data_IF_504364932588
#
_entry.id   IF_504364932588
#
_cell.length_a   1.000
_cell.length_b   1.000
_cell.length_c   1.000
_cell.angle_alpha   90.00
_cell.angle_beta   90.00
_cell.angle_gamma   90.00
#
_symmetry.space_group_name_H-M   'P 1'
#
loop_
_entity.id
_entity.type
_entity.pdbx_description
1 polymer ?
#
# COMPACT_ATOMS: atom_id res chain seq x y z
N UNK A 1 -22.35 -6.82 -40.60
CA UNK A 1 -21.14 -6.41 -41.68
C UNK A 1 -20.09 -5.21 -40.98
N UNK A 2 -18.86 -5.96 -40.33
CA UNK A 2 -18.02 -5.03 -39.91
C UNK A 2 -16.48 -5.98 -39.72
N UNK A 3 -15.35 -5.25 -40.33
CA UNK A 3 -14.67 -5.86 -40.79
C UNK A 3 -13.65 -6.11 -39.52
N UNK A 4 -12.82 -7.39 -39.18
CA UNK A 4 -11.50 -7.80 -38.33
C UNK A 4 -12.03 -9.12 -38.03
N UNK A 5 -13.02 -10.21 -38.64
CA UNK A 5 -12.67 -11.52 -37.70
C UNK A 5 -12.19 -12.50 -39.37
N UNK A 6 -10.99 -11.95 -39.75
CA UNK A 6 -9.83 -13.19 -40.77
C UNK A 6 -8.48 -12.97 -40.18
N UNK A 7 -7.59 -14.20 -39.94
CA UNK A 7 -6.50 -14.23 -38.92
C UNK A 7 -6.58 -14.48 -37.72
N UNK A 8 -6.93 -15.94 -37.09
CA UNK A 8 -6.11 -16.87 -37.05
C UNK A 8 -6.83 -18.36 -36.94
N UNK A 9 -6.32 -19.33 -38.00
CA UNK A 9 -6.89 -20.64 -37.78
C UNK A 9 -5.25 -21.28 -37.89
N UNK A 10 -5.23 -21.99 -36.44
CA UNK A 10 -4.11 -22.90 -36.52
C UNK A 10 -3.54 -23.40 -36.83
N UNK A 11 -2.08 -23.27 -36.03
CA UNK A 11 -1.58 -24.53 -36.00
C UNK A 11 -0.05 -24.63 -34.66
N UNK A 12 -0.37 -25.62 -33.77
CA UNK A 12 1.18 -25.38 -33.26
C UNK A 12 2.04 -26.50 -33.63
N UNK A 13 3.40 -25.48 -33.19
CA UNK A 13 4.29 -26.57 -32.35
C UNK A 13 5.40 -25.67 -32.13
N UNK A 14 6.08 -25.83 -30.53
CA UNK A 14 7.15 -25.26 -29.91
C UNK A 14 8.25 -24.78 -30.84
N UNK A 15 8.52 -23.45 -30.01
CA UNK A 15 10.08 -23.16 -29.99
C UNK A 15 10.41 -21.58 -29.29
N UNK A 16 11.58 -22.06 -27.96
CA UNK A 16 12.10 -21.02 -27.24
C UNK A 16 12.07 -19.86 -27.66
N UNK A 17 11.58 -18.97 -26.85
CA UNK A 17 11.84 -17.26 -26.79
C UNK A 17 13.59 -17.31 -26.61
N UNK A 18 14.71 -16.39 -27.35
CA UNK A 18 15.38 -16.34 -27.09
C UNK A 18 16.16 -14.60 -25.81
N UNK A 19 16.91 -14.84 -24.96
CA UNK A 19 17.36 -13.88 -24.04
C UNK A 19 18.05 -12.73 -24.67
N UNK A 20 17.68 -11.62 -24.36
CA UNK A 20 18.43 -10.22 -24.75
C UNK A 20 19.80 -10.02 -24.57
N UNK A 21 20.63 -10.18 -24.80
CA UNK A 21 21.64 -9.76 -24.40
C UNK A 21 21.63 -8.40 -25.09
N UNK A 22 22.34 -7.48 -24.92
CA UNK A 22 22.44 -6.12 -24.24
C UNK A 22 24.08 -5.85 -23.99
N UNK A 23 24.72 -5.81 -25.21
CA UNK A 23 26.32 -5.43 -25.43
C UNK A 23 26.40 -4.05 -25.84
N UNK A 24 27.19 -3.48 -24.68
CA UNK A 24 28.08 -2.32 -25.32
C UNK A 24 29.92 -2.81 -25.30
N UNK A 25 30.08 -2.24 -26.49
CA UNK A 25 31.72 -2.18 -26.49
C UNK A 25 32.50 -1.53 -26.35
N UNK A 26 33.17 -0.78 -25.94
CA UNK A 26 34.34 0.13 -25.90
C UNK A 26 35.74 -0.28 -25.95
N UNK A 27 36.55 -0.57 -27.03
CA UNK A 27 37.61 -0.39 -27.22
C UNK A 27 39.08 0.08 -27.24
N UNK A 28 39.63 -0.66 -26.28
CA UNK A 28 41.47 0.13 -26.15
C UNK A 28 41.91 -1.24 -25.96
N UNK A 29 43.31 -1.60 -26.67
CA UNK A 29 43.81 -2.53 -26.76
C UNK A 29 44.39 -2.82 -25.54
N UNK A 30 44.74 -3.65 -24.79
CA UNK A 30 45.99 -4.62 -24.16
C UNK A 30 45.38 -5.80 -23.06
N UNK A 31 45.35 -7.17 -23.61
CA UNK A 31 45.85 -7.93 -22.01
C UNK A 31 44.32 -8.01 -21.56
N UNK A 32 43.54 -8.97 -22.34
CA UNK A 32 42.39 -9.15 -21.86
C UNK A 32 42.22 -10.75 -20.59
N UNK A 33 42.31 -10.84 -19.67
CA UNK A 33 41.79 -11.77 -18.32
C UNK A 33 40.72 -11.73 -18.48
N UNK A 34 39.19 -12.50 -19.38
CA UNK A 34 38.11 -12.34 -19.18
C UNK A 34 37.65 -13.08 -18.09
N UNK A 35 37.88 -12.57 -17.22
CA UNK A 35 37.01 -12.89 -15.73
C UNK A 35 35.10 -12.42 -16.06
N UNK A 36 34.82 -13.22 -16.40
CA UNK A 36 33.19 -13.68 -16.40
C UNK A 36 32.55 -13.68 -15.00
N UNK A 37 32.57 -12.17 -14.09
CA UNK A 37 31.75 -12.33 -13.09
C UNK A 37 30.30 -12.39 -13.37
N UNK A 38 29.49 -13.56 -13.40
CA UNK A 38 28.58 -14.11 -13.01
C UNK A 38 27.72 -13.55 -12.09
N UNK A 39 27.39 -12.46 -11.55
CA UNK A 39 26.68 -12.23 -10.78
C UNK A 39 25.09 -12.92 -10.96
N UNK A 40 25.01 -14.07 -10.57
CA UNK A 40 23.69 -14.38 -10.68
C UNK A 40 22.93 -13.74 -8.99
N UNK A 41 21.91 -12.34 -9.36
CA UNK A 41 20.97 -12.13 -8.69
C UNK A 41 20.39 -13.61 -7.88
N UNK A 42 20.25 -13.57 -6.64
CA UNK A 42 19.52 -14.05 -5.69
C UNK A 42 18.11 -14.31 -6.45
N UNK A 43 17.30 -15.13 -7.13
CA UNK A 43 16.30 -14.79 -7.04
C UNK A 43 15.43 -15.13 -5.28
N UNK A 44 15.26 -14.45 -4.85
CA UNK A 44 14.32 -13.95 -3.99
C UNK A 44 13.29 -14.89 -3.83
N UNK A 45 12.80 -16.02 -3.92
CA UNK A 45 11.67 -16.67 -3.41
C UNK A 45 11.29 -16.53 -1.99
N UNK A 46 10.57 -15.94 -2.01
CA UNK A 46 10.06 -15.28 -0.41
C UNK A 46 9.28 -16.56 -0.31
N UNK A 47 10.18 -17.06 1.03
CA UNK A 47 10.02 -18.43 2.17
C UNK A 47 8.37 -18.43 2.56
N UNK A 48 7.94 -19.43 1.57
CA UNK A 48 6.15 -19.25 2.05
C UNK A 48 5.71 -19.31 3.73
N UNK A 49 5.05 -18.98 4.31
CA UNK A 49 5.02 -19.26 5.81
C UNK A 49 3.75 -20.26 5.53
N UNK A 50 4.01 -21.12 6.79
CA UNK A 50 2.97 -22.25 7.53
C UNK A 50 1.17 -21.33 6.98
N UNK A 51 0.62 -21.84 7.16
CA UNK A 51 -0.96 -21.07 7.08
C UNK A 51 -1.13 -20.95 8.35
N UNK A 52 -1.36 -19.53 8.71
CA UNK A 52 -1.71 -18.48 10.03
C UNK A 52 -2.26 -18.23 10.25
N UNK A 53 -3.16 -19.41 10.63
CA UNK A 53 -4.36 -19.12 11.53
C UNK A 53 -5.36 -18.40 10.92
N UNK A 54 -5.90 -17.60 12.94
CA UNK A 54 -7.35 -16.91 12.36
C UNK A 54 -6.81 -15.31 11.62
N UNK A 55 -5.24 -15.11 11.45
CA UNK A 55 -4.86 -14.13 10.46
C UNK A 55 -5.28 -14.29 8.79
N UNK A 56 -4.66 -15.81 8.38
CA UNK A 56 -5.27 -16.39 7.24
C UNK A 56 -6.31 -16.04 6.95
N UNK A 57 -7.25 -16.65 8.45
CA UNK A 57 -8.97 -16.49 7.67
C UNK A 57 -9.32 -15.28 7.96
N UNK A 58 -9.28 -14.34 8.64
CA UNK A 58 -9.85 -13.14 8.42
C UNK A 58 -9.71 -12.39 7.05
N UNK A 59 -8.15 -12.01 7.09
CA UNK A 59 -7.97 -11.96 5.60
C UNK A 59 -9.02 -12.39 4.24
N UNK A 60 -8.96 -13.97 3.83
CA UNK A 60 -9.41 -14.50 3.29
C UNK A 60 -11.06 -14.07 3.57
N UNK A 61 -11.70 -14.12 4.71
CA UNK A 61 -13.41 -13.73 4.78
C UNK A 61 -13.44 -12.45 4.21
N UNK A 62 -12.15 -11.35 4.63
CA UNK A 62 -12.28 -10.03 4.60
C UNK A 62 -12.36 -10.16 2.82
N UNK A 63 -11.63 -10.97 2.10
CA UNK A 63 -11.55 -10.43 0.67
C UNK A 63 -12.86 -11.19 0.30
N UNK A 64 -13.79 -11.86 0.59
CA UNK A 64 -14.72 -12.63 0.35
C UNK A 64 -15.71 -12.52 0.81
N UNK A 65 -15.83 -11.12 1.56
CA UNK A 65 -17.00 -10.14 2.08
C UNK A 65 -18.31 -10.10 1.48
N UNK A 66 -17.81 -9.40 -0.10
CA UNK A 66 -18.71 -9.33 -1.09
C UNK A 66 -19.22 -11.07 -1.55
N UNK A 67 -20.46 -11.14 -2.03
CA UNK A 67 -20.57 -12.21 -2.44
C UNK A 67 -20.32 -13.09 -4.00
N UNK A 68 -19.25 -13.80 -4.10
CA UNK A 68 -18.80 -14.12 -5.32
C UNK A 68 -18.61 -15.90 -5.53
N UNK A 69 -18.41 -16.32 -6.62
CA UNK A 69 -18.50 -18.21 -6.66
C UNK A 69 -16.82 -18.05 -6.14
N UNK A 70 -16.55 -19.50 -5.76
CA UNK A 70 -15.02 -20.29 -5.52
C UNK A 70 -14.74 -20.42 -7.43
N UNK A 71 -13.41 -19.65 -6.92
CA UNK A 71 -12.48 -19.62 -8.03
C UNK A 71 -11.40 -20.92 -8.56
N UNK A 72 -10.43 -20.48 -9.61
CA UNK A 72 -9.82 -21.36 -9.88
C UNK A 72 -8.36 -21.13 -9.00
N UNK A 73 -7.54 -21.84 -8.58
CA UNK A 73 -6.33 -21.53 -7.58
C UNK A 73 -5.72 -20.30 -8.32
N UNK A 74 -5.23 -20.22 -9.43
CA UNK A 74 -5.08 -19.07 -10.33
C UNK A 74 -5.33 -17.61 -10.25
N UNK A 75 -6.42 -17.89 -10.11
CA UNK A 75 -7.73 -16.52 -9.76
C UNK A 75 -7.63 -16.01 -8.74
N UNK A 76 -6.83 -16.12 -7.61
CA UNK A 76 -6.72 -16.03 -6.07
C UNK A 76 -5.72 -14.50 -6.25
N UNK A 77 -5.25 -13.71 -5.26
CA UNK A 77 -4.54 -12.87 -4.84
C UNK A 77 -3.12 -13.34 -4.20
N UNK A 78 -1.77 -12.84 -4.78
CA UNK A 78 -0.95 -13.46 -4.59
C UNK A 78 -0.63 -13.91 -2.89
N UNK A 79 -1.23 -12.79 -2.00
CA UNK A 79 -0.98 -12.38 -0.30
C UNK A 79 -1.23 -13.66 0.09
N UNK A 80 -2.60 -14.31 -0.73
CA UNK A 80 -2.84 -15.59 0.28
C UNK A 80 -2.01 -16.70 0.32
N UNK A 81 -0.86 -17.10 -0.76
CA UNK A 81 0.40 -17.60 -0.43
C UNK A 81 1.21 -16.65 0.81
N UNK A 82 1.78 -15.64 0.07
CA UNK A 82 2.99 -15.04 0.60
C UNK A 82 2.66 -14.46 1.79
N UNK A 83 1.76 -14.24 2.24
CA UNK A 83 1.46 -13.67 3.59
C UNK A 83 0.65 -14.47 4.25
N UNK A 84 -0.66 -15.58 3.99
CA UNK A 84 -1.25 -15.81 4.91
C UNK A 84 -1.11 -17.50 5.03
N UNK A 85 -0.03 -18.21 3.49
CA UNK A 85 0.28 -19.20 3.72
C UNK A 85 -0.75 -20.52 2.93
N UNK A 86 -1.84 -19.69 2.40
CA UNK A 86 -2.50 -20.80 2.00
C UNK A 86 -2.23 -21.22 0.55
N UNK A 87 -2.27 -22.34 0.59
CA UNK A 87 -1.59 -23.12 -0.73
C UNK A 87 -2.69 -22.97 -1.80
N UNK A 88 -3.89 -23.98 -1.53
CA UNK A 88 -4.97 -24.17 -2.20
C UNK A 88 -6.12 -23.16 -1.95
N UNK A 89 -6.45 -21.97 -2.28
CA UNK A 89 -7.74 -21.07 -2.08
C UNK A 89 -8.75 -21.79 -2.57
N UNK A 90 -8.91 -22.26 -3.35
CA UNK A 90 -10.51 -23.13 -3.43
C UNK A 90 -10.88 -23.90 -2.58
N UNK A 91 -9.21 -24.73 -2.37
CA UNK A 91 -9.79 -26.20 -1.14
C UNK A 91 -10.24 -25.01 0.25
N UNK A 92 -9.37 -24.01 0.52
CA UNK A 92 -9.61 -23.28 1.95
C UNK A 92 -10.90 -22.36 2.01
N UNK A 93 -11.43 -22.00 0.46
CA UNK A 93 -12.36 -21.43 0.27
C UNK A 93 -13.74 -22.92 0.80
N UNK A 94 -13.81 -23.87 0.13
CA UNK A 94 -14.72 -25.22 0.70
C UNK A 94 -14.49 -25.49 1.98
N UNK A 95 -13.21 -25.41 2.47
CA UNK A 95 -12.93 -25.53 3.90
C UNK A 95 -14.23 -24.74 4.79
N UNK A 96 -13.69 -23.84 4.58
CA UNK A 96 -14.41 -22.55 5.31
C UNK A 96 -16.06 -22.50 5.29
N UNK A 97 -16.81 -22.96 3.95
CA UNK A 97 -17.91 -23.19 3.82
C UNK A 97 -18.53 -24.40 4.81
N UNK A 98 -17.68 -25.48 4.45
CA UNK A 98 -18.03 -26.60 5.64
C UNK A 98 -18.10 -26.42 6.87
N UNK A 99 -17.28 -25.28 7.47
CA UNK A 99 -16.84 -24.79 8.34
C UNK A 99 -18.17 -23.89 8.93
N UNK A 100 -18.98 -23.39 8.16
CA UNK A 100 -20.32 -22.46 8.25
C UNK A 100 -19.92 -21.16 8.18
N UNK A 101 -18.53 -20.19 7.64
CA UNK A 101 -18.24 -19.19 7.66
C UNK A 101 -18.99 -18.72 6.31
N UNK A 102 -18.90 -19.25 5.24
CA UNK A 102 -19.52 -18.91 4.30
C UNK A 102 -20.89 -19.95 3.60
N UNK A 103 -21.80 -19.61 3.56
CA UNK A 103 -23.29 -19.70 3.11
C UNK A 103 -23.67 -19.77 1.53
N UNK A 104 -23.89 -20.35 0.71
CA UNK A 104 -24.59 -20.20 -0.64
C UNK A 104 -25.84 -18.88 -0.59
N UNK A 105 -25.18 -18.19 -1.41
CA UNK A 105 -26.24 -17.05 -1.70
C UNK A 105 -27.54 -17.53 -2.38
N UNK A 106 -28.32 -16.97 -2.11
CA UNK A 106 -30.04 -17.36 -2.46
C UNK A 106 -29.51 -16.54 -4.52
N UNK A 107 -30.15 -17.07 -4.67
CA UNK A 107 -30.03 -17.03 -6.41
C UNK A 107 -30.89 -15.37 -6.70
N UNK A 108 -31.39 -15.10 -6.05
CA UNK A 108 -31.80 -13.27 -5.54
C UNK A 108 -30.55 -12.24 -5.47
N UNK A 109 -29.52 -13.06 -4.36
CA UNK A 109 -28.63 -12.13 -3.95
C UNK A 109 -27.29 -12.32 -4.97
N UNK A 110 -27.28 -13.53 -5.71
CA UNK A 110 -26.62 -13.54 -6.97
C UNK A 110 -26.42 -12.57 -7.96
N UNK A 111 -27.96 -11.88 -8.24
CA UNK A 111 -28.44 -10.96 -9.45
C UNK A 111 -27.55 -9.42 -8.84
N UNK A 112 -27.61 -9.27 -7.55
CA UNK A 112 -26.56 -8.03 -7.13
C UNK A 112 -25.39 -8.19 -7.78
N UNK A 113 -24.98 -9.33 -8.36
CA UNK A 113 -23.31 -9.75 -9.21
C UNK A 113 -23.18 -8.33 -10.44
N UNK A 114 -24.50 -8.20 -11.08
CA UNK A 114 -24.70 -8.56 -12.22
C UNK A 114 -24.97 -6.77 -12.25
N UNK A 115 -24.73 -6.18 -13.67
CA UNK A 115 -24.11 -4.94 -13.95
C UNK A 115 -25.74 -4.67 -14.35
N UNK A 116 -25.97 -3.28 -15.09
CA UNK A 116 -27.32 -2.61 -15.01
C UNK A 116 -28.06 -2.97 -16.20
N UNK A 117 -27.31 -3.27 -17.26
CA UNK A 117 -27.12 -3.62 -19.01
C UNK A 117 -27.76 -5.32 -18.72
N UNK A 118 -26.87 -6.30 -17.98
CA UNK A 118 -27.19 -7.20 -17.83
C UNK A 118 -28.11 -8.17 -17.55
N UNK A 119 -28.55 -7.26 -16.22
CA UNK A 119 -30.39 -7.38 -15.48
C UNK A 119 -31.45 -6.64 -16.36
N UNK A 120 -30.85 -6.01 -17.20
CA UNK A 120 -31.81 -5.19 -18.48
C UNK A 120 -31.92 -6.15 -19.42
N UNK A 121 -31.09 -7.05 -20.06
CA UNK A 121 -31.09 -7.85 -21.03
C UNK A 121 -31.94 -9.16 -20.07
N UNK A 122 -31.43 -9.52 -19.76
CA UNK A 122 -32.66 -10.77 -18.82
C UNK A 122 -33.80 -10.42 -18.15
N UNK A 123 -34.65 -8.97 -18.07
CA UNK A 123 -35.71 -8.58 -18.63
C UNK A 123 -36.01 -8.62 -19.45
N UNK A 124 -35.32 -8.29 -20.56
CA UNK A 124 -35.73 -8.38 -21.95
C UNK A 124 -36.66 -10.02 -22.49
N UNK A 125 -35.42 -10.63 -22.05
CA UNK A 125 -35.99 -12.07 -22.22
C UNK A 125 -36.92 -12.63 -21.92
N UNK A 126 -37.49 -12.14 -20.79
CA UNK A 126 -38.37 -12.61 -20.10
C UNK A 126 -39.59 -11.83 -20.30
N UNK A 127 -39.50 -10.67 -21.44
CA UNK A 127 -40.67 -10.15 -21.78
C UNK A 127 -40.89 -8.82 -20.60
N UNK A 128 -40.21 -8.48 -19.89
CA UNK A 128 -40.37 -7.28 -18.64
C UNK A 128 -40.31 -5.69 -19.23
N UNK A 129 -40.70 -5.13 -18.32
CA UNK A 129 -40.40 -3.80 -18.63
C UNK A 129 -38.59 -3.51 -17.96
N UNK A 130 -37.70 -2.74 -18.58
CA UNK A 130 -36.52 -2.71 -18.26
C UNK A 130 -36.33 -1.06 -17.37
N UNK A 131 -37.45 -0.34 -17.04
CA UNK A 131 -36.99 0.61 -16.42
C UNK A 131 -37.11 0.42 -15.35
N UNK A 132 -36.60 1.69 -14.09
CA UNK A 132 -36.03 1.55 -12.71
C UNK A 132 -34.54 1.65 -12.26
N UNK A 133 -34.37 1.79 -10.87
CA UNK A 133 -33.13 1.51 -10.47
C UNK A 133 -32.51 -0.19 -10.40
N UNK A 134 -31.42 -0.23 -10.16
CA UNK A 134 -30.93 -1.99 -9.94
C UNK A 134 -32.00 -2.59 -9.59
N UNK A 135 -32.03 -2.11 -7.63
CA UNK A 135 -32.95 -3.11 -7.12
C UNK A 135 -34.48 -3.66 -7.46
N UNK A 136 -34.73 -2.93 -8.16
CA UNK A 136 -36.26 -2.41 -8.73
C UNK A 136 -36.56 -3.95 -10.09
N UNK A 137 -35.18 -3.61 -10.50
CA UNK A 137 -35.18 -4.85 -11.97
C UNK A 137 -35.03 -5.87 -11.08
N UNK A 138 -33.93 -6.28 -10.00
CA UNK A 138 -33.71 -7.84 -9.29
C UNK A 138 -34.80 -7.95 -9.00
N UNK A 139 -35.60 -6.94 -8.38
CA UNK A 139 -37.36 -8.02 -7.50
C UNK A 139 -37.65 -8.13 -8.56
N UNK A 140 -37.98 -7.61 -9.61
CA UNK A 140 -38.84 -8.09 -10.76
C UNK A 140 -38.40 -9.48 -11.79
N UNK A 141 -37.47 -10.22 -11.96
CA UNK A 141 -36.41 -10.97 -12.45
C UNK A 141 -36.55 -11.64 -11.33
N UNK A 142 -37.09 -11.34 -10.13
CA UNK A 142 -37.33 -12.49 -9.29
C UNK A 142 -38.51 -12.91 -8.89
N UNK A 143 -39.84 -11.66 -9.24
CA UNK A 143 -40.86 -12.51 -9.11
C UNK A 143 -41.29 -12.96 -11.00
N UNK A 144 -40.67 -12.65 -11.81
CA UNK A 144 -40.96 -13.39 -13.24
C UNK A 144 -39.87 -14.12 -13.69
N UNK A 145 -38.88 -14.52 -13.15
CA UNK A 145 -37.89 -15.86 -13.59
C UNK A 145 -38.24 -17.18 -13.03
N UNK A 146 -38.13 -18.15 -13.67
CA UNK A 146 -38.05 -19.40 -12.99
C UNK A 146 -37.04 -19.68 -12.67
N UNK A 147 -36.89 -21.22 -11.75
CA UNK A 147 -35.81 -21.14 -10.76
C UNK A 147 -34.90 -21.33 -12.15
N UNK A 148 -34.99 -22.37 -13.13
CA UNK A 148 -34.12 -22.32 -14.48
C UNK A 148 -33.85 -21.55 -14.98
N UNK A 149 -34.11 -20.46 -15.61
CA UNK A 149 -34.55 -19.35 -16.01
C UNK A 149 -33.06 -18.89 -14.94
N UNK A 150 -33.01 -18.57 -13.39
CA UNK A 150 -32.31 -17.90 -13.08
C UNK A 150 -30.77 -18.68 -13.29
N UNK A 151 -30.40 -20.29 -12.75
CA UNK A 151 -29.61 -21.39 -13.45
C UNK A 151 -28.91 -21.00 -14.92
N UNK A 152 -29.49 -20.68 -15.65
CA UNK A 152 -29.15 -20.57 -16.94
C UNK A 152 -28.32 -19.08 -16.77
N UNK A 153 -28.96 -18.06 -16.12
CA UNK A 153 -28.01 -16.88 -16.11
C UNK A 153 -26.56 -16.58 -14.70
N UNK A 154 -27.03 -17.33 -13.87
CA UNK A 154 -26.30 -17.78 -12.97
C UNK A 154 -25.62 -19.26 -12.60
N UNK A 155 -24.79 -19.56 -13.22
CA UNK A 155 -23.83 -20.92 -13.54
C UNK A 155 -23.58 -21.97 -12.54
N UNK A 156 -22.65 -20.47 -11.56
CA UNK A 156 -22.00 -20.75 -10.65
C UNK A 156 -22.51 -20.50 -9.17
N UNK A 157 -22.14 -21.48 -8.39
CA UNK A 157 -22.41 -21.17 -7.28
C UNK A 157 -21.70 -19.98 -6.48
N UNK A 158 -22.72 -19.46 -5.88
CA UNK A 158 -21.98 -17.58 -5.69
C UNK A 158 -21.99 -18.61 -3.89
N UNK A 159 -21.16 -17.75 -2.85
CA UNK A 159 -20.96 -17.46 -1.72
C UNK A 159 -20.98 -16.60 -1.42
N UNK A 160 -21.69 -16.34 -0.42
CA UNK A 160 -21.47 -14.94 0.95
C UNK A 160 -21.08 -15.42 2.19
N UNK A 161 -20.47 -14.61 3.26
CA UNK A 161 -20.32 -14.58 4.36
C UNK A 161 -21.90 -15.08 5.05
N UNK A 162 -21.50 -16.11 6.37
CA UNK A 162 -22.78 -16.48 6.91
C UNK A 162 -22.46 -15.41 8.66
N UNK A 163 -23.23 -15.10 9.43
CA UNK A 163 -23.76 -14.65 10.10
C UNK A 163 -22.54 -15.22 11.01
N UNK A 164 -21.97 -15.99 11.16
CA UNK A 164 -20.51 -16.83 11.86
C UNK A 164 -19.11 -16.21 11.57
N UNK A 165 -19.40 -16.24 9.55
CA UNK A 165 -18.22 -15.39 9.20
C UNK A 165 -18.49 -13.93 9.17
N UNK A 166 -19.27 -13.40 9.49
CA UNK A 166 -19.58 -11.68 9.54
C UNK A 166 -18.74 -11.58 11.28
N UNK A 167 -19.48 -12.34 12.02
CA UNK A 167 -18.85 -12.39 13.75
C UNK A 167 -17.68 -12.50 13.73
N UNK A 168 -16.90 -13.14 13.34
CA UNK A 168 -15.66 -13.53 13.20
C UNK A 168 -15.20 -12.58 12.94
N UNK A 169 -15.11 -12.30 11.18
CA UNK A 169 -14.58 -10.82 11.23
C UNK A 169 -14.50 -9.67 11.68
N UNK A 170 -15.62 -9.50 12.22
CA UNK A 170 -15.56 -8.61 13.35
C UNK A 170 -14.75 -8.28 14.72
N UNK A 171 -14.74 -9.77 14.92
CA UNK A 171 -13.84 -9.88 16.35
C UNK A 171 -12.77 -9.85 15.86
N UNK A 172 -12.49 -10.25 14.48
CA UNK A 172 -10.67 -10.16 14.18
C UNK A 172 -10.66 -8.82 13.47
N UNK A 173 -10.99 -7.83 12.91
CA UNK A 173 -10.82 -6.75 12.33
C UNK A 173 -9.28 -6.48 12.63
N UNK A 174 -9.09 -6.00 13.34
CA UNK A 174 -7.61 -5.75 13.20
C UNK A 174 -6.06 -6.48 12.64
N UNK A 175 -6.82 -7.57 12.28
CA UNK A 175 -5.91 -8.59 11.38
C UNK A 175 -6.33 -8.03 9.91
N UNK A 176 -7.56 -7.44 9.70
CA UNK A 176 -7.81 -6.91 8.10
C UNK A 176 -7.14 -5.71 7.99
N UNK A 177 -7.11 -5.15 9.16
CA UNK A 177 -6.46 -3.90 9.30
C UNK A 177 -4.77 -4.07 9.33
N UNK A 178 -3.91 -4.74 9.71
CA UNK A 178 -3.15 -5.18 9.34
C UNK A 178 -2.54 -5.55 8.30
N UNK A 179 -3.21 -6.20 7.31
CA UNK A 179 -3.09 -6.69 6.03
C UNK A 179 -3.15 -4.66 4.98
N UNK A 180 -4.26 -4.45 5.36
CA UNK A 180 -4.17 -3.12 4.58
C UNK A 180 -3.26 -2.41 4.38
N UNK A 181 -2.45 -2.00 5.92
CA UNK A 181 -1.51 -1.59 6.62
C UNK A 181 -0.35 -1.87 6.32
N UNK A 182 0.00 -3.04 5.52
CA UNK A 182 1.05 -3.45 5.59
C UNK A 182 2.62 -3.06 5.43
N UNK A 183 2.14 -1.94 4.84
CA UNK A 183 3.61 -0.86 4.93
C UNK A 183 3.84 -0.04 6.04
N UNK A 184 3.13 -0.34 7.16
CA UNK A 184 3.64 0.03 8.40
C UNK A 184 4.74 -0.83 9.44
N UNK A 185 4.88 -1.96 8.57
CA UNK A 185 5.96 -2.87 8.60
C UNK A 185 5.79 -3.60 10.45
N UNK A 186 4.42 -3.52 10.70
CA UNK A 186 3.65 -4.30 11.81
C UNK A 186 3.23 -5.60 11.26
N UNK A 187 3.62 -6.77 11.94
CA UNK A 187 3.43 -7.90 11.46
C UNK A 187 2.16 -8.22 12.69
N UNK A 188 1.18 -9.62 12.11
CA UNK A 188 0.28 -9.63 13.02
C UNK A 188 0.68 -10.06 14.99
N UNK A 189 1.45 -10.90 14.53
CA UNK A 189 2.29 -11.67 15.66
C UNK A 189 3.18 -10.45 16.56
N UNK A 190 3.23 -9.79 15.78
CA UNK A 190 3.84 -8.30 16.82
C UNK A 190 2.79 -7.42 17.34
N UNK A 191 1.86 -7.35 16.33
CA UNK A 191 0.30 -7.03 17.09
C UNK A 191 -0.06 -7.35 18.13
N UNK A 192 -0.16 -8.70 18.08
CA UNK A 192 -0.82 -10.15 19.44
C UNK A 192 0.11 -9.32 20.73
N UNK A 193 1.00 -9.53 20.42
CA UNK A 193 2.01 -9.11 21.73
C UNK A 193 1.64 -7.95 22.52
N UNK A 194 1.35 -6.92 21.81
CA UNK A 194 1.12 -5.68 22.74
C UNK A 194 -0.72 -5.48 22.54
N UNK A 195 -1.86 -6.44 22.23
CA UNK A 195 -2.95 -6.43 21.57
C UNK A 195 -3.64 -6.78 23.44
N UNK A 196 -4.26 -5.61 23.87
CA UNK A 196 -5.19 -6.08 25.00
C UNK A 196 -6.89 -6.26 25.00
N UNK A 197 -7.08 -7.10 25.43
CA UNK A 197 -8.48 -7.01 25.40
C UNK A 197 -9.50 -6.10 25.47
N UNK A 198 -10.53 -5.57 24.48
CA UNK A 198 -11.14 -4.17 24.70
C UNK A 198 -10.40 -3.25 24.27
N UNK A 199 -9.04 -2.89 23.84
CA UNK A 199 -8.35 -1.99 23.58
C UNK A 199 -8.63 -2.32 22.10
N UNK A 200 -8.59 -0.70 21.12
CA UNK A 200 -9.06 -0.58 19.35
C UNK A 200 -7.44 -1.11 18.92
N UNK A 201 -7.04 -1.25 17.29
CA UNK A 201 -6.67 -1.49 16.65
C UNK A 201 -5.45 -0.11 16.51
N UNK A 202 -6.02 0.87 16.43
CA UNK A 202 -5.26 2.17 16.33
C UNK A 202 -4.45 2.73 17.92
N UNK A 203 -5.10 2.00 19.12
CA UNK A 203 -4.65 2.45 20.07
C UNK A 203 -2.95 1.45 19.85
N UNK A 204 -3.70 0.22 19.63
CA UNK A 204 -2.44 -0.67 20.13
C UNK A 204 -0.86 -0.60 19.38
N UNK A 205 -1.62 0.36 17.95
CA UNK A 205 -0.24 0.53 17.13
C UNK A 205 0.05 1.63 17.32
N UNK A 206 -0.47 2.65 17.88
CA UNK A 206 -0.07 3.65 18.53
C UNK A 206 1.13 3.41 19.75
N UNK A 207 0.76 2.30 20.60
CA UNK A 207 1.62 1.63 21.68
C UNK A 207 2.68 1.49 21.28
N UNK A 208 2.88 0.81 19.92
CA UNK A 208 3.65 -0.34 19.08
C UNK A 208 4.67 0.71 18.78
N UNK A 209 4.51 1.71 17.92
CA UNK A 209 5.01 2.76 17.42
C UNK A 209 5.62 3.40 18.35
N UNK A 210 5.46 3.94 19.79
CA UNK A 210 6.00 4.89 20.83
C UNK A 210 7.06 3.84 20.95
N UNK A 211 7.03 2.30 21.48
CA UNK A 211 7.63 1.75 22.11
C UNK A 211 9.15 1.77 20.69
N UNK A 212 8.94 1.39 19.54
CA UNK A 212 9.29 1.37 18.94
C UNK A 212 10.45 3.03 18.98
N UNK A 213 9.48 4.02 18.62
CA UNK A 213 10.07 5.73 18.77
C UNK A 213 10.83 5.44 19.83
N UNK A 214 10.58 5.35 21.10
CA UNK A 214 11.70 4.91 21.74
C UNK A 214 13.05 5.16 21.91
N UNK A 215 13.24 3.36 21.21
CA UNK A 215 14.45 2.75 20.50
C UNK A 215 14.83 3.25 19.36
N UNK A 216 14.46 4.03 18.91
CA UNK A 216 14.43 4.04 17.52
C UNK A 216 15.91 5.52 17.18
N UNK A 217 16.46 5.45 16.55
CA UNK A 217 17.26 6.79 16.35
C UNK A 217 16.77 7.86 15.19
N UNK A 218 17.16 8.90 15.37
CA UNK A 218 16.89 9.92 14.73
C UNK A 218 16.52 9.26 12.68
N UNK A 219 17.65 9.43 12.69
CA UNK A 219 17.01 9.02 10.71
C UNK A 219 16.49 7.54 10.80
N UNK A 220 16.27 6.71 11.95
CA UNK A 220 15.20 6.16 11.85
C UNK A 220 13.53 6.23 12.08
N UNK A 221 13.66 7.27 12.75
CA UNK A 221 12.52 7.82 13.50
C UNK A 221 11.50 8.39 12.42
N UNK A 222 11.70 8.61 11.33
CA UNK A 222 11.06 9.54 10.18
C UNK A 222 9.47 8.43 9.74
N UNK A 223 9.66 7.54 9.43
CA UNK A 223 8.54 6.34 9.39
C UNK A 223 7.40 6.57 10.68
N UNK A 224 8.01 6.37 11.70
CA UNK A 224 7.18 6.25 13.18
C UNK A 224 6.49 7.48 13.21
N UNK A 225 6.84 8.40 13.37
CA UNK A 225 6.39 10.16 13.29
C UNK A 225 5.42 10.10 11.88
N UNK A 226 5.56 9.40 10.94
CA UNK A 226 4.41 9.63 10.22
C UNK A 226 3.24 8.74 10.36
N UNK A 227 3.53 7.43 11.04
CA UNK A 227 2.50 6.64 11.30
C UNK A 227 1.91 7.29 12.41
N UNK A 228 2.63 7.93 13.68
CA UNK A 228 1.67 8.81 14.84
C UNK A 228 1.23 9.37 14.18
N UNK A 229 1.64 10.11 13.58
CA UNK A 229 0.92 11.91 12.65
C UNK A 229 -0.81 10.89 11.74
N UNK A 230 -0.42 9.54 11.37
CA UNK A 230 -2.06 8.81 10.88
C UNK A 230 -2.67 8.82 11.41
N UNK A 231 -2.28 7.73 12.69
CA UNK A 231 -3.32 7.35 14.37
C UNK A 231 -3.86 8.59 14.24
N UNK A 232 -3.46 9.50 14.56
CA UNK A 232 -3.77 10.40 15.63
C UNK A 232 -4.35 11.44 15.11
N UNK A 233 -4.08 11.66 13.63
CA UNK A 233 -4.86 12.32 12.94
C UNK A 233 -6.77 11.49 12.91
N UNK A 234 -6.37 9.83 12.84
CA UNK A 234 -7.61 9.21 12.74
C UNK A 234 -8.72 9.40 13.84
N UNK A 235 -7.68 9.68 15.23
CA UNK A 235 -8.56 9.95 16.23
C UNK A 235 -8.99 11.13 16.21
N UNK A 236 -8.79 12.38 16.03
CA UNK A 236 -8.86 13.80 15.52
C UNK A 236 -8.06 14.06 16.75
N UNK A 237 -6.96 13.75 17.43
CA UNK A 237 -6.01 14.37 18.14
C UNK A 237 -5.22 15.28 17.28
N UNK A 238 -5.75 16.68 16.67
CA UNK A 238 -5.08 17.54 15.47
C UNK A 238 -3.59 18.40 15.96
N UNK A 239 -3.75 18.23 16.91
CA UNK A 239 -2.33 19.00 17.64
C UNK A 239 -1.60 18.56 17.81
N UNK A 240 -1.25 16.68 18.51
CA UNK A 240 -0.60 16.25 18.29
C UNK A 240 -0.07 15.19 17.06
N UNK A 241 -1.10 15.23 16.36
CA UNK A 241 -0.76 14.84 14.63
C UNK A 241 0.22 16.24 13.64
N UNK A 242 -0.48 17.51 14.22
CA UNK A 242 0.90 18.61 13.78
C UNK A 242 2.06 18.46 13.63
N UNK A 243 2.26 18.08 15.52
CA UNK A 243 3.30 17.58 16.17
C UNK A 243 4.37 16.63 15.40
N UNK A 244 3.34 15.30 15.07
CA UNK A 244 3.67 14.09 14.78
C UNK A 244 4.48 14.89 12.62
N UNK A 245 3.98 15.50 12.05
CA UNK A 245 3.76 16.15 10.80
C UNK A 245 5.03 16.56 10.72
N UNK A 246 5.06 17.61 11.98
CA UNK A 246 6.20 19.13 11.64
C UNK A 246 7.45 17.89 12.25
N UNK A 247 7.69 16.79 12.74
CA UNK A 247 8.65 16.02 13.03
C UNK A 247 9.02 15.38 11.89
N UNK A 248 8.34 14.75 11.05
CA UNK A 248 8.26 14.28 9.82
C UNK A 248 9.36 14.95 8.73
N UNK A 249 8.89 15.99 8.69
CA UNK A 249 9.17 17.68 7.41
C UNK A 249 10.54 17.79 8.08
N UNK A 250 10.67 18.20 9.65
CA UNK A 250 12.16 17.99 9.99
C UNK A 250 13.06 17.41 9.98
N UNK A 251 13.00 15.79 9.91
CA UNK A 251 13.82 14.93 9.13
C UNK A 251 13.86 14.47 8.01
N UNK A 252 12.77 15.33 6.98
CA UNK A 252 12.61 15.13 5.62
C UNK A 252 14.03 16.38 5.24
N UNK A 253 13.68 17.52 5.91
CA UNK A 253 14.39 18.56 5.18
C UNK A 253 16.16 18.65 6.07
N UNK A 254 16.01 18.01 7.24
CA UNK A 254 17.10 18.30 7.87
C UNK A 254 18.45 17.78 6.88
N UNK A 255 18.45 16.81 5.88
CA UNK A 255 19.91 16.17 5.36
C UNK A 255 20.17 14.82 6.07
N UNK A 256 19.66 14.27 6.96
CA UNK A 256 19.66 12.99 8.11
C UNK A 256 19.63 11.76 7.10
N UNK A 257 18.78 11.53 6.21
CA UNK A 257 19.35 10.46 5.71
C UNK A 257 20.23 10.40 4.43
N UNK A 258 20.81 11.70 4.59
CA UNK A 258 21.96 11.33 3.29
C UNK A 258 23.41 11.18 4.85
N UNK A 259 23.50 10.87 6.21
CA UNK A 259 24.40 10.47 6.74
C UNK A 259 25.28 8.90 6.36
N UNK A 260 24.62 8.65 5.64
CA UNK A 260 25.56 7.36 5.44
C UNK A 260 26.62 8.11 4.13
N UNK A 261 26.15 9.00 2.87
CA UNK A 261 26.63 9.35 2.10
C UNK A 261 28.11 10.26 2.34
N UNK A 262 27.84 11.12 3.35
CA UNK A 262 28.70 11.66 4.01
C UNK A 262 29.84 10.65 4.83
N UNK A 263 29.08 9.79 5.83
CA UNK A 263 30.39 8.83 5.94
C UNK A 263 31.56 8.38 4.82
N UNK A 264 30.46 7.71 4.00
CA UNK A 264 31.06 7.72 3.06
C UNK A 264 31.88 8.10 2.27
N UNK A 265 31.81 9.00 1.88
CA UNK A 265 32.65 10.56 1.58
C UNK A 265 33.84 10.78 2.34
N UNK A 266 33.86 10.64 3.57
CA UNK A 266 35.00 11.15 4.31
C UNK A 266 35.56 9.81 4.56
N UNK A 267 35.28 8.48 3.89
CA UNK A 267 36.40 7.29 4.11
C UNK A 267 36.88 7.26 2.19
N UNK A 268 36.56 8.51 1.66
CA UNK A 268 37.10 8.41 0.42
C UNK A 268 36.12 7.76 -1.14
N UNK A 269 35.05 6.91 -0.51
CA UNK A 269 34.61 6.23 -1.54
C UNK A 269 33.43 7.44 -2.34
N UNK A 270 32.86 8.58 -2.16
CA UNK A 270 32.65 9.04 -2.91
C UNK A 270 33.03 10.80 -2.84
N UNK A 271 33.09 10.96 -3.99
CA UNK A 271 33.64 12.27 -4.28
C UNK A 271 32.60 13.51 -4.14
N UNK A 272 33.13 14.83 -3.83
CA UNK A 272 32.16 15.63 -3.63
C UNK A 272 31.03 16.38 -4.38
N UNK A 273 31.83 16.10 -5.56
CA UNK A 273 30.98 16.10 -7.51
C UNK A 273 29.78 14.94 -6.94
N UNK A 274 30.07 13.33 -6.59
CA UNK A 274 29.06 12.48 -6.72
C UNK A 274 28.22 13.28 -5.69
N UNK A 275 28.59 13.67 -4.17
CA UNK A 275 27.37 13.79 -3.18
C UNK A 275 26.54 15.32 -3.85
N UNK A 276 26.96 16.00 -4.94
CA UNK A 276 26.06 17.05 -5.42
C UNK A 276 25.20 16.59 -6.41
N UNK A 277 25.35 15.21 -7.24
CA UNK A 277 24.47 14.67 -8.02
C UNK A 277 23.36 14.36 -7.27
N UNK A 278 23.78 13.87 -6.18
CA UNK A 278 22.43 12.93 -5.47
C UNK A 278 21.41 14.34 -4.40
N UNK A 279 21.98 15.89 -5.00
CA UNK A 279 21.46 16.94 -3.96
C UNK A 279 19.13 16.88 -4.31
N UNK A 280 19.02 16.59 -5.65
CA UNK A 280 18.03 15.86 -6.31
C UNK A 280 16.97 14.94 -5.43
N UNK A 281 17.67 14.01 -5.13
CA UNK A 281 17.20 13.00 -4.35
C UNK A 281 17.25 13.21 -2.74
N UNK A 282 17.97 13.79 -2.28
CA UNK A 282 18.20 13.76 -0.88
C UNK A 282 17.22 15.38 -0.15
N UNK A 283 17.48 16.38 -1.24
CA UNK A 283 16.67 17.69 -0.79
C UNK A 283 15.45 17.98 -1.25
N UNK A 284 14.29 16.87 -1.55
CA UNK A 284 13.19 16.87 -2.29
C UNK A 284 12.36 16.99 -1.46
N UNK A 285 11.04 17.65 -1.51
CA UNK A 285 10.14 17.64 -0.42
C UNK A 285 8.44 16.96 -0.94
N UNK A 286 8.20 15.26 -0.42
CA UNK A 286 7.34 14.92 -1.29
C UNK A 286 6.01 15.52 -0.88
N UNK A 287 5.59 16.24 -1.97
CA UNK A 287 4.12 16.81 -1.94
C UNK A 287 2.84 16.57 -0.78
N UNK A 288 2.92 15.13 -0.87
CA UNK A 288 1.90 14.58 -0.42
C UNK A 288 2.11 14.86 0.85
N UNK A 289 3.07 15.24 1.79
CA UNK A 289 3.47 15.48 3.47
C UNK A 289 3.15 16.43 3.77
N UNK A 290 3.46 17.65 2.53
CA UNK A 290 3.32 19.18 3.02
C UNK A 290 2.22 19.32 2.79
N UNK A 291 1.06 19.47 2.12
CA UNK A 291 0.14 19.87 1.32
C UNK A 291 -0.79 19.26 2.75
N UNK A 292 -0.93 18.57 3.28
CA UNK A 292 -1.58 18.62 4.58
C UNK A 292 -1.46 19.03 6.02
N UNK A 293 -0.57 20.65 5.87
CA UNK A 293 -0.14 21.80 6.32
C UNK A 293 -1.65 22.35 6.33
N UNK A 294 -1.99 22.64 5.43
CA UNK A 294 -2.98 24.02 5.10
C UNK A 294 -4.14 23.60 5.94
N UNK A 295 -4.43 22.35 6.33
CA UNK A 295 -5.56 22.11 7.14
C UNK A 295 -5.25 21.74 8.69
N UNK A 296 -3.96 22.76 9.06
CA UNK A 296 -3.87 22.74 10.57
C UNK A 296 -3.55 24.51 10.51
N UNK A 297 -3.93 25.31 9.66
CA UNK A 297 -4.11 26.69 9.53
C UNK A 297 -4.50 27.21 11.52
N UNK A 298 -5.52 26.83 11.42
CA UNK A 298 -6.35 27.04 12.79
C UNK A 298 -5.70 26.75 13.60
N UNK A 299 -4.71 25.87 14.13
CA UNK A 299 -4.09 25.62 15.32
C UNK A 299 -2.26 25.90 15.20
N UNK A 300 -1.69 26.17 13.99
CA UNK A 300 -0.79 25.93 13.75
C UNK A 300 0.17 27.15 14.70
N UNK A 301 1.24 27.08 15.32
CA UNK A 301 2.36 28.54 16.17
C UNK A 301 3.36 28.44 15.50
N UNK A 302 3.96 29.73 15.07
CA UNK A 302 5.56 29.48 14.61
C UNK A 302 6.49 29.37 16.01
N UNK A 303 5.84 29.36 16.71
CA UNK A 303 7.00 28.91 18.16
C UNK A 303 6.94 26.85 17.96
N UNK A 304 5.99 26.45 17.38
CA UNK A 304 6.27 24.85 17.40
C UNK A 304 7.39 24.77 16.77
N UNK A 305 8.53 25.71 15.69
CA UNK A 305 9.31 25.42 15.20
C UNK A 305 10.35 25.89 16.29
N UNK A 306 10.14 26.89 16.61
CA UNK A 306 11.58 27.30 17.51
C UNK A 306 12.03 25.61 19.05
N UNK A 307 10.69 25.09 19.31
CA UNK A 307 10.85 24.14 19.85
C UNK A 307 11.26 22.69 19.44
N UNK A 308 11.02 22.74 17.90
CA UNK A 308 11.72 21.37 16.82
C UNK A 308 12.86 21.94 16.99
N UNK A 309 13.66 22.71 16.94
CA UNK A 309 14.92 22.86 16.29
C UNK A 309 15.81 23.19 17.74
N UNK A 310 15.11 22.48 19.20
CA UNK A 310 15.88 22.49 19.59
C UNK A 310 16.33 21.28 19.89
N UNK A 311 15.81 20.48 19.31
CA UNK A 311 16.47 18.73 18.91
C UNK A 311 17.45 19.29 18.06
N UNK A 312 18.68 18.62 18.75
CA UNK A 312 19.91 18.73 17.89
C UNK A 312 20.03 17.29 17.04
N UNK A 313 20.48 17.54 15.78
CA UNK A 313 20.35 16.56 14.48
C UNK A 313 21.79 16.32 14.76
N UNK A 314 22.56 15.40 13.95
CA UNK A 314 24.29 15.49 13.92
C UNK A 314 23.80 15.31 12.52
N UNK A 315 22.97 16.08 11.53
CA UNK A 315 23.04 16.98 9.99
C UNK A 315 21.94 17.86 10.27
N UNK A 316 22.09 19.25 9.96
CA UNK A 316 21.33 19.75 9.85
C UNK A 316 21.52 20.98 8.61
N UNK A 317 20.94 20.61 7.48
CA UNK A 317 21.09 21.37 6.14
C UNK A 317 20.46 22.24 5.94
N UNK A 318 18.99 22.18 6.28
CA UNK A 318 18.18 23.25 6.05
C UNK A 318 18.12 23.70 7.85
N UNK A 319 18.57 25.36 7.88
CA UNK A 319 18.35 25.95 9.23
C UNK A 319 17.03 26.28 9.35
N UNK A 320 16.75 27.22 10.83
CA UNK A 320 15.25 27.59 11.13
C UNK A 320 14.80 28.03 10.20
N UNK A 321 15.27 29.29 9.75
CA UNK A 321 14.49 30.34 9.04
C UNK A 321 14.12 29.76 7.77
N UNK A 322 14.94 29.07 7.48
CA UNK A 322 14.53 28.17 6.10
C UNK A 322 13.86 27.13 6.02
N UNK A 323 13.44 26.57 6.75
CA UNK A 323 12.42 25.71 7.81
C UNK A 323 10.97 26.20 7.80
N UNK A 324 11.10 27.69 8.50
CA UNK A 324 9.87 28.03 8.61
C UNK A 324 9.23 28.86 7.82
N UNK A 325 10.30 29.23 6.74
CA UNK A 325 9.83 29.79 5.50
C UNK A 325 8.66 29.07 4.79
N UNK A 326 9.14 27.93 4.52
CA UNK A 326 8.62 26.62 3.44
C UNK A 326 7.11 25.96 4.35
N UNK A 327 7.27 25.61 6.26
CA UNK A 327 6.45 25.22 6.50
C UNK A 327 5.14 26.52 6.64
N UNK A 328 5.67 27.86 6.60
CA UNK A 328 4.46 28.96 6.83
C UNK A 328 3.44 29.19 5.39
N UNK A 329 4.66 29.09 4.59
CA UNK A 329 4.23 28.82 2.79
C UNK A 329 3.11 27.89 2.87
N UNK A 330 3.37 26.78 3.65
CA UNK A 330 2.04 25.50 3.33
C UNK A 330 1.09 25.42 4.03
N UNK A 331 1.15 26.42 4.99
CA UNK A 331 0.13 26.65 5.81
C UNK A 331 -0.81 27.47 5.73
N UNK A 332 -0.14 28.35 5.11
CA UNK A 332 -0.48 29.47 4.47
C UNK A 332 -1.16 28.93 3.26
N UNK A 333 -1.52 28.20 2.63
CA UNK A 333 -1.62 27.84 0.96
C UNK A 333 -0.62 28.48 -0.11
N UNK A 334 0.23 29.32 0.36
CA UNK A 334 1.08 29.63 -0.64
C UNK A 334 2.54 28.13 -1.03
N UNK A 335 2.28 27.69 -0.99
CA UNK A 335 3.52 26.53 -0.87
C UNK A 335 3.88 26.42 -2.58
N UNK A 336 5.10 27.18 -2.55
CA UNK A 336 5.41 26.71 -4.45
C UNK A 336 6.68 25.63 -3.91
N UNK A 337 6.44 24.06 -4.58
CA UNK A 337 7.30 23.13 -4.28
C UNK A 337 8.85 23.37 -5.30
N UNK A 338 8.77 23.86 -6.36
CA UNK A 338 9.77 24.67 -7.17
C UNK A 338 10.38 25.21 -6.57
N UNK A 339 9.83 26.13 -6.00
CA UNK A 339 10.99 26.92 -4.87
C UNK A 339 11.34 26.92 -3.70
N UNK A 340 10.66 26.10 -2.88
CA UNK A 340 11.06 24.91 -1.93
C UNK A 340 11.83 24.36 -2.08
N UNK A 341 12.20 23.38 -3.07
CA UNK A 341 13.24 22.41 -3.26
C UNK A 341 14.50 22.66 -4.08
N UNK A 342 14.49 24.24 -4.69
CA UNK A 342 15.42 25.04 -5.39
C UNK A 342 16.46 25.41 -4.15
N UNK A 343 15.11 26.29 -3.23
CA UNK A 343 16.02 26.52 -1.71
C UNK A 343 16.89 25.24 -0.80
N UNK A 344 16.15 24.23 -0.50
CA UNK A 344 16.64 22.98 -0.44
C UNK A 344 17.99 22.63 -1.11
N UNK A 345 17.81 22.47 -2.08
CA UNK A 345 18.95 21.66 -3.02
C UNK A 345 20.42 23.15 -2.75
N UNK A 346 19.80 24.48 -2.78
CA UNK A 346 21.46 25.06 -2.40
C UNK A 346 21.91 24.89 -1.35
N UNK A 347 20.85 25.10 0.25
CA UNK A 347 21.22 24.56 1.18
C UNK A 347 22.06 23.46 1.41
N UNK A 348 21.72 21.96 0.73
CA UNK A 348 22.34 21.04 0.64
C UNK A 348 23.84 21.46 -0.06
N UNK A 349 24.01 21.91 -0.89
CA UNK A 349 25.11 21.97 -2.20
C UNK A 349 26.39 22.55 -1.37
N UNK A 350 25.36 23.91 -0.13
CA UNK A 350 26.51 24.79 0.50
C UNK A 350 26.72 23.64 2.05
N UNK A 351 26.27 23.23 2.38
CA UNK A 351 26.59 21.88 3.18
C UNK A 351 27.31 21.04 2.62
N UNK A 352 27.67 20.51 1.86
CA UNK A 352 28.66 19.53 0.97
C UNK A 352 29.73 20.44 0.54
N UNK A 353 29.71 21.63 0.13
CA UNK A 353 30.90 22.81 0.19
C UNK A 353 31.57 22.70 1.12
N UNK A 354 30.81 22.49 2.86
CA UNK A 354 31.97 22.86 3.78
C UNK A 354 32.19 21.26 4.24
N UNK A 355 31.89 20.54 3.69
CA UNK A 355 32.82 19.03 4.02
C UNK A 355 34.18 18.95 3.25
#
# INVERSE_FOLDING_TARGET
MGIFSKLFKKSGVSEKEPARESSSSFSTPVGEVNISVSVSTPQCNPEIPPLQGDYAKAVFLWAFSRPQPIRENGNYAAYFLYECGIRDCAKYHKKLTEEGYFIEAKSGEALELFKLPELKDMLRELNQPVSGKKAVLIERILENAEEGFLRAHVPETIYKLSSEGTAFLQEHDAYVQIHKNKNWGVSWQEYDRYAKPGQDYLTTMWVIFNTQLKNSKPEESRNLYYYLYSILLEQGKRSDALEMLLRVLYLDMSGIHAKVMFDLYRQKVYTKKQLKEYADTIAALAPGIVYPLEKFRDIYDSEMIDVLYMWKLPIQICDKELFRTIIESAVSGTYDEEQANKKLRAAYNKFVDKL
#
